data_IF_030673668028
#
_entry.id   IF_030673668028
#
_cell.length_a   1.000
_cell.length_b   1.000
_cell.length_c   1.000
_cell.angle_alpha   90.00
_cell.angle_beta   90.00
_cell.angle_gamma   90.00
#
_symmetry.space_group_name_H-M   'P 1'
#
loop_
_entity.id
_entity.type
_entity.pdbx_description
1 polymer ?
#
# COMPACT_ATOMS: atom_id res chain seq x y z
N UNK A 1 -31.04 23.76 -9.81
CA UNK A 1 -30.86 22.17 -9.06
C UNK A 1 -30.62 23.34 -7.37
N UNK A 2 -31.49 23.14 -6.80
CA UNK A 2 -31.64 23.58 -5.02
C UNK A 2 -31.07 22.55 -4.50
N UNK A 3 -30.03 22.77 -3.28
CA UNK A 3 -29.15 21.67 -2.21
C UNK A 3 -30.32 22.25 -0.85
N UNK A 4 -30.65 21.22 -0.08
CA UNK A 4 -30.89 21.28 0.86
C UNK A 4 -29.82 21.34 2.08
N UNK A 5 -29.77 22.22 2.54
CA UNK A 5 -28.39 21.79 4.08
C UNK A 5 -29.14 20.48 4.90
N UNK A 6 -28.38 19.64 5.35
CA UNK A 6 -29.03 18.57 5.96
C UNK A 6 -28.23 18.60 7.56
N UNK A 7 -27.32 19.76 7.79
CA UNK A 7 -27.19 20.08 9.39
C UNK A 7 -25.72 21.18 8.69
N UNK A 8 -25.32 21.55 10.25
CA UNK A 8 -24.09 22.28 10.53
C UNK A 8 -22.37 21.36 10.65
N UNK A 9 -21.55 22.18 9.84
CA UNK A 9 -20.56 21.64 10.38
C UNK A 9 -19.32 22.73 11.84
N UNK A 10 -19.33 22.05 12.82
CA UNK A 10 -18.73 22.85 13.86
C UNK A 10 -17.36 22.40 13.76
N UNK A 11 -16.22 23.33 13.82
CA UNK A 11 -14.99 23.18 13.85
C UNK A 11 -14.29 23.95 14.39
N UNK A 12 -12.38 23.26 14.57
CA UNK A 12 -11.75 24.32 15.40
C UNK A 12 -11.43 25.65 14.88
N UNK A 13 -11.76 25.58 13.20
CA UNK A 13 -10.92 26.40 12.13
C UNK A 13 -11.53 27.61 12.08
N UNK A 14 -11.63 28.90 12.08
CA UNK A 14 -12.60 29.92 12.40
C UNK A 14 -12.05 30.53 10.85
N UNK A 15 -11.32 30.85 10.59
CA UNK A 15 -10.54 31.04 9.13
C UNK A 15 -9.96 30.10 8.20
N UNK A 16 -10.05 30.57 7.02
CA UNK A 16 -9.18 29.90 5.79
C UNK A 16 -7.96 29.55 5.87
N UNK A 17 -7.09 30.18 6.75
CA UNK A 17 -5.78 30.21 6.70
C UNK A 17 -5.46 28.85 7.92
N UNK A 18 -6.20 28.72 8.77
CA UNK A 18 -6.46 27.93 10.16
C UNK A 18 -7.04 26.55 9.82
N UNK A 19 -7.75 26.74 8.77
CA UNK A 19 -8.35 25.20 8.10
C UNK A 19 -6.69 24.37 7.42
N UNK A 20 -6.39 23.07 7.64
CA UNK A 20 -5.66 22.58 6.99
C UNK A 20 -5.75 22.32 5.44
N UNK A 21 -5.04 22.21 4.42
CA UNK A 21 -5.20 22.02 3.11
C UNK A 21 -5.65 21.05 3.04
N UNK A 22 -5.45 19.83 3.39
CA UNK A 22 -6.32 18.42 3.53
C UNK A 22 -6.57 18.24 4.97
N UNK A 23 -7.80 18.06 5.44
CA UNK A 23 -8.13 17.29 6.91
C UNK A 23 -6.84 16.59 7.25
N UNK A 24 -6.76 15.20 6.25
CA UNK A 24 -6.23 14.29 6.55
C UNK A 24 -4.69 14.26 6.83
N UNK A 25 -4.55 15.40 6.33
CA UNK A 25 -2.56 15.86 6.22
C UNK A 25 -2.58 17.13 7.35
N UNK A 26 -3.59 17.02 8.07
CA UNK A 26 -3.18 18.02 9.59
C UNK A 26 -1.98 17.38 10.10
N UNK A 27 -0.94 17.75 10.88
CA UNK A 27 -0.24 16.55 11.67
C UNK A 27 -0.78 16.57 12.68
N UNK A 28 -1.72 17.55 13.61
CA UNK A 28 -2.40 17.22 14.62
C UNK A 28 -3.94 17.64 13.76
N UNK A 29 -4.98 15.75 13.93
CA UNK A 29 -6.19 15.57 13.88
C UNK A 29 -6.74 16.54 14.82
N UNK A 30 -7.49 17.47 14.68
CA UNK A 30 -8.82 18.27 15.85
C UNK A 30 -10.23 17.47 15.51
N UNK A 31 -11.09 17.21 16.64
CA UNK A 31 -12.05 17.02 16.16
C UNK A 31 -13.19 17.76 16.11
N UNK A 32 -13.90 17.69 14.77
CA UNK A 32 -15.18 18.46 14.53
C UNK A 32 -16.50 17.60 14.56
N UNK A 33 -17.37 18.38 15.16
CA UNK A 33 -18.90 17.98 15.63
C UNK A 33 -19.68 18.18 13.87
N UNK A 34 -20.41 17.12 13.73
CA UNK A 34 -21.29 17.29 12.24
C UNK A 34 -22.60 17.17 13.27
N UNK A 35 -23.52 18.76 13.24
CA UNK A 35 -24.72 18.50 13.80
C UNK A 35 -26.18 18.05 12.74
N UNK A 36 -26.60 17.19 12.84
CA UNK A 36 -27.69 17.20 11.80
C UNK A 36 -29.04 17.90 12.07
N UNK A 37 -30.05 17.99 11.42
CA UNK A 37 -30.56 18.92 11.76
C UNK A 37 -32.01 17.74 12.09
N UNK A 38 -32.65 18.42 13.22
CA UNK A 38 -33.76 17.51 13.88
C UNK A 38 -34.44 16.46 12.85
N UNK A 39 -34.89 17.48 11.68
CA UNK A 39 -35.81 16.83 10.87
C UNK A 39 -35.20 15.28 9.87
N UNK A 40 -34.01 15.83 9.26
CA UNK A 40 -33.01 14.33 9.01
C UNK A 40 -32.12 13.53 9.88
N UNK A 41 -32.57 13.68 11.36
CA UNK A 41 -32.25 12.91 12.58
C UNK A 41 -32.00 11.21 12.38
N UNK A 42 -33.35 10.92 12.12
CA UNK A 42 -33.54 9.49 11.99
C UNK A 42 -32.91 8.91 10.60
N UNK A 43 -32.27 9.36 10.15
CA UNK A 43 -31.17 9.05 8.70
C UNK A 43 -29.71 8.57 9.44
N UNK A 44 -29.51 8.97 10.56
CA UNK A 44 -28.55 8.61 11.24
C UNK A 44 -28.26 7.41 11.39
N UNK A 45 -29.60 6.58 11.70
CA UNK A 45 -29.52 4.97 12.20
C UNK A 45 -28.40 3.96 10.89
N UNK A 46 -27.68 3.93 12.24
CA UNK A 46 -26.75 2.62 11.77
C UNK A 46 -24.67 3.55 11.82
N UNK A 47 -24.71 4.78 11.95
CA UNK A 47 -23.46 5.29 11.72
C UNK A 47 -22.74 4.57 12.98
N UNK A 48 -23.56 4.24 13.89
CA UNK A 48 -22.69 3.49 15.41
C UNK A 48 -21.66 2.82 14.86
N UNK A 49 -22.42 1.84 13.86
CA UNK A 49 -21.45 0.67 13.48
C UNK A 49 -20.48 0.81 12.16
N UNK A 50 -20.31 2.02 11.89
CA UNK A 50 -19.74 2.60 11.06
C UNK A 50 -18.04 3.46 11.20
N UNK A 51 -17.05 3.22 11.45
CA UNK A 51 -15.88 3.81 11.43
C UNK A 51 -15.41 4.86 10.37
N UNK A 52 -15.79 5.40 9.34
CA UNK A 52 -15.47 6.12 8.68
C UNK A 52 -16.56 6.70 7.52
N UNK A 53 -16.65 7.85 7.53
CA UNK A 53 -17.81 8.42 6.31
C UNK A 53 -17.44 9.57 5.06
N UNK A 54 -17.83 9.74 4.19
CA UNK A 54 -17.83 10.39 3.43
C UNK A 54 -18.76 11.79 3.96
N UNK A 55 -18.47 13.33 3.94
CA UNK A 55 -18.54 13.80 4.05
C UNK A 55 -18.46 14.95 2.91
N UNK A 56 -20.01 15.42 2.61
CA UNK A 56 -19.97 16.80 1.66
C UNK A 56 -20.89 17.25 1.78
N UNK A 57 -19.65 18.91 2.04
CA UNK A 57 -20.28 20.19 2.48
C UNK A 57 -20.11 21.49 1.94
N UNK A 58 -20.94 22.37 1.88
CA UNK A 58 -21.13 23.55 1.18
C UNK A 58 -19.28 24.65 1.79
N UNK A 59 -18.46 24.74 1.05
CA UNK A 59 -17.63 25.88 1.20
C UNK A 59 -18.36 27.32 0.65
N UNK A 60 -18.91 27.64 1.28
CA UNK A 60 -20.06 28.95 1.31
C UNK A 60 -19.56 30.03 1.36
N UNK A 61 -18.26 30.38 2.05
CA UNK A 61 -16.96 31.60 1.56
C UNK A 61 -16.34 31.58 0.31
N UNK A 62 -16.38 30.46 -0.73
CA UNK A 62 -15.82 30.22 -1.34
C UNK A 62 -16.18 31.17 -2.89
N UNK A 63 -14.96 32.03 -3.49
CA UNK A 63 -15.28 32.54 -4.69
C UNK A 63 -16.06 31.48 -6.07
N UNK A 64 -17.15 31.42 -6.54
CA UNK A 64 -17.46 30.01 -7.50
C UNK A 64 -17.14 30.82 -9.02
N UNK A 65 -16.71 31.92 -9.37
CA UNK A 65 -16.93 32.34 -10.53
C UNK A 65 -15.57 31.87 -10.86
N UNK A 66 -14.83 31.47 -10.11
CA UNK A 66 -13.07 30.62 -10.33
C UNK A 66 -12.87 29.57 -11.21
N UNK A 67 -12.47 30.13 -12.08
CA UNK A 67 -11.66 28.51 -13.04
C UNK A 67 -11.00 28.30 -13.06
N UNK A 68 -9.63 29.07 -12.21
CA UNK A 68 -8.19 28.41 -12.56
C UNK A 68 -7.55 28.81 -11.06
N UNK A 69 -7.04 28.14 -10.61
CA UNK A 69 -6.23 28.77 -9.40
C UNK A 69 -4.28 27.83 -9.63
N UNK A 70 -3.59 28.51 -8.35
CA UNK A 70 -2.64 28.16 -8.24
C UNK A 70 -2.81 27.01 -7.00
N UNK A 71 -1.88 26.36 -7.21
CA UNK A 71 -2.24 25.01 -5.81
C UNK A 71 -0.80 25.26 -5.18
N UNK A 72 -0.84 24.89 -3.92
CA UNK A 72 0.28 24.91 -2.67
C UNK A 72 1.30 24.32 -3.26
N UNK A 73 1.32 23.43 -3.68
CA UNK A 73 2.30 22.38 -4.91
C UNK A 73 2.92 22.67 -5.93
N UNK A 74 2.79 23.79 -6.39
CA UNK A 74 3.50 24.99 -7.01
C UNK A 74 2.91 25.73 -7.91
N UNK A 75 4.05 26.25 -8.53
CA UNK A 75 3.52 27.71 -9.25
C UNK A 75 2.67 27.97 -10.41
N UNK A 76 2.68 26.81 -11.05
CA UNK A 76 1.84 26.21 -12.28
C UNK A 76 0.06 26.43 -12.21
N UNK A 77 -0.64 27.43 -13.07
CA UNK A 77 -1.88 27.88 -12.65
C UNK A 77 -2.84 26.49 -13.39
N UNK A 78 -3.76 26.30 -12.83
CA UNK A 78 -4.38 24.83 -13.36
C UNK A 78 -5.70 25.27 -13.19
N UNK A 79 -6.74 24.70 -14.05
CA UNK A 79 -8.21 24.19 -14.27
C UNK A 79 -8.77 24.20 -12.94
N UNK A 80 -9.59 24.63 -11.84
CA UNK A 80 -10.45 24.24 -10.74
C UNK A 80 -10.64 22.78 -10.60
N UNK A 81 -11.17 22.18 -11.72
CA UNK A 81 -11.41 20.63 -11.68
C UNK A 81 -10.82 19.78 -11.77
N UNK A 82 -9.64 20.14 -11.79
CA UNK A 82 -8.03 19.34 -12.17
C UNK A 82 -7.40 19.12 -10.25
N UNK A 83 -8.14 19.88 -9.53
CA UNK A 83 -7.37 20.47 -8.23
C UNK A 83 -8.59 20.06 -7.27
N UNK A 84 -8.46 20.04 -6.04
CA UNK A 84 -8.98 20.57 -4.99
C UNK A 84 -9.34 21.58 -3.90
N UNK A 85 -9.35 22.67 -5.18
CA UNK A 85 -9.40 24.08 -4.66
C UNK A 85 -10.89 24.38 -4.48
N UNK A 86 -11.51 25.02 -3.00
CA UNK A 86 -12.34 25.26 -2.63
C UNK A 86 -13.33 26.54 -3.29
N UNK A 87 -12.87 27.20 -4.16
CA UNK A 87 -13.34 28.16 -5.60
C UNK A 87 -13.50 27.31 -6.35
N UNK A 88 -14.72 27.19 -7.06
CA UNK A 88 -15.51 26.79 -8.44
C UNK A 88 -16.98 26.37 -8.62
N UNK A 89 -17.66 26.62 -9.75
CA UNK A 89 -18.79 26.63 -9.62
C UNK A 89 -19.60 26.32 -8.70
N UNK A 90 -19.49 24.92 -8.37
CA UNK A 90 -20.72 24.55 -7.23
C UNK A 90 -19.32 24.12 -6.31
N UNK A 91 -18.86 24.95 -4.85
CA UNK A 91 -18.01 24.76 -3.80
C UNK A 91 -18.49 23.59 -2.86
N UNK A 92 -18.59 22.33 -3.87
CA UNK A 92 -19.15 21.27 -2.70
C UNK A 92 -17.72 20.25 -2.51
N UNK A 93 -17.10 20.49 -1.10
CA UNK A 93 -16.43 19.96 -0.79
C UNK A 93 -16.45 18.68 0.00
N UNK A 94 -15.37 18.21 -0.37
CA UNK A 94 -15.52 16.06 0.08
C UNK A 94 -14.62 15.88 1.19
N UNK A 95 -14.46 15.13 2.29
CA UNK A 95 -14.10 14.98 3.16
C UNK A 95 -14.01 13.51 3.82
N UNK A 96 -12.67 13.04 3.78
CA UNK A 96 -13.22 11.50 4.59
C UNK A 96 -13.17 11.45 6.29
N UNK A 97 -14.36 11.79 6.86
CA UNK A 97 -13.96 11.58 8.68
C UNK A 97 -13.52 10.18 9.16
N UNK A 98 -13.40 10.29 9.88
CA UNK A 98 -13.10 9.18 11.28
C UNK A 98 -14.49 9.41 12.34
N UNK A 99 -15.38 8.82 12.38
CA UNK A 99 -16.57 8.66 13.59
C UNK A 99 -15.70 8.39 14.76
N UNK A 100 -15.55 8.87 15.80
CA UNK A 100 -15.44 9.12 17.31
C UNK A 100 -16.16 8.82 18.04
N UNK A 101 -17.52 9.40 18.17
CA UNK A 101 -18.55 8.98 18.89
C UNK A 101 -19.85 9.55 18.32
N UNK A 102 -21.07 9.06 18.09
CA UNK A 102 -22.60 9.76 18.29
C UNK A 102 -23.22 9.89 19.88
N UNK A 103 -23.64 11.16 19.50
CA UNK A 103 -24.41 11.54 21.13
C UNK A 103 -25.47 12.58 20.38
N UNK A 104 -26.89 11.91 20.49
CA UNK A 104 -28.15 12.55 19.69
C UNK A 104 -27.99 12.40 18.49
N UNK A 105 -27.86 13.77 18.05
CA UNK A 105 -28.16 14.50 16.07
C UNK A 105 -26.53 14.73 16.10
N UNK A 106 -25.32 14.46 17.30
CA UNK A 106 -23.97 15.13 16.62
C UNK A 106 -23.62 14.21 16.92
N UNK A 107 -22.18 13.90 15.47
CA UNK A 107 -21.18 13.13 15.27
C UNK A 107 -19.98 13.68 15.29
N UNK A 108 -18.92 13.43 16.09
CA UNK A 108 -17.81 13.41 16.42
C UNK A 108 -17.09 13.15 15.57
N UNK A 109 -16.08 13.79 14.83
CA UNK A 109 -15.04 13.64 13.53
C UNK A 109 -14.21 13.85 13.83
N UNK A 110 -12.83 12.85 13.59
CA UNK A 110 -11.62 13.16 12.63
C UNK A 110 -11.43 13.89 11.44
N UNK A 111 -10.71 14.59 11.15
CA UNK A 111 -9.65 14.15 9.62
C UNK A 111 -10.55 15.46 8.48
N UNK A 112 -11.83 16.07 9.02
CA UNK A 112 -12.11 16.93 8.20
C UNK A 112 -11.15 18.54 7.92
N UNK A 113 -11.55 19.59 7.33
CA UNK A 113 -10.49 20.27 6.51
C UNK A 113 -12.01 21.67 6.63
N UNK A 114 -13.54 21.65 7.10
CA UNK A 114 -14.17 22.49 7.01
C UNK A 114 -14.28 23.54 7.74
N UNK A 115 -14.27 24.55 7.35
CA UNK A 115 -14.30 25.77 8.39
C UNK A 115 -15.36 26.00 9.18
N UNK A 116 -15.88 26.63 10.36
CA UNK A 116 -16.45 26.37 11.43
C UNK A 116 -17.90 27.45 11.00
N UNK A 117 -18.91 26.29 10.83
CA UNK A 117 -20.53 26.55 10.70
C UNK A 117 -20.49 26.28 9.02
N UNK A 118 -19.40 26.14 8.22
CA UNK A 118 -20.59 25.25 6.77
C UNK A 118 -21.25 24.20 7.06
N UNK A 119 -21.90 24.48 6.18
CA UNK A 119 -23.38 23.92 5.80
C UNK A 119 -23.15 22.52 5.26
N UNK A 120 -23.26 21.45 6.05
CA UNK A 120 -23.64 20.02 5.76
C UNK A 120 -24.64 19.49 4.12
N UNK A 121 -24.47 19.05 3.51
CA UNK A 121 -25.19 18.82 1.78
C UNK A 121 -25.53 17.17 2.24
N UNK A 122 -24.12 16.29 2.90
CA UNK A 122 -24.55 14.74 2.76
C UNK A 122 -23.72 13.87 3.45
N UNK A 123 -23.74 12.79 4.15
CA UNK A 123 -23.57 11.75 4.29
C UNK A 123 -23.10 10.51 4.07
N UNK A 124 -22.43 9.45 3.29
CA UNK A 124 -22.35 8.72 2.75
C UNK A 124 -21.00 7.44 3.46
N UNK A 125 -21.43 6.47 4.02
CA UNK A 125 -20.51 5.38 4.24
C UNK A 125 -19.35 5.35 3.10
N UNK A 126 -18.08 5.14 3.83
CA UNK A 126 -16.52 4.99 3.40
C UNK A 126 -16.84 3.40 3.14
N UNK A 127 -16.69 3.31 2.14
CA UNK A 127 -16.48 2.00 1.46
C UNK A 127 -15.06 2.13 0.51
N UNK A 128 -14.75 0.55 1.08
CA UNK A 128 -12.59 0.84 0.43
C UNK A 128 -12.87 0.42 -0.86
N UNK A 129 -13.86 -0.46 -1.06
CA UNK A 129 -13.90 -1.07 -2.30
C UNK A 129 -14.40 -0.07 -3.61
N UNK A 130 -15.39 0.80 -3.32
CA UNK A 130 -16.06 1.89 -4.41
C UNK A 130 -15.23 3.28 -4.57
N UNK A 131 -14.93 3.56 -3.00
CA UNK A 131 -14.58 4.72 -2.80
C UNK A 131 -12.80 5.07 -3.26
N UNK A 132 -11.90 3.87 -2.83
CA UNK A 132 -10.40 4.05 -3.15
C UNK A 132 -10.20 3.25 -4.56
N UNK A 133 -9.57 3.81 -5.54
CA UNK A 133 -9.48 2.86 -6.86
C UNK A 133 -8.16 2.28 -5.72
N UNK A 134 -7.97 1.17 -5.60
CA UNK A 134 -6.98 0.18 -5.48
C UNK A 134 -6.25 0.43 -6.41
N UNK A 135 -4.56 1.38 -5.79
CA UNK A 135 -3.83 2.31 -6.56
C UNK A 135 -3.36 1.12 -8.01
N UNK A 136 -3.87 1.68 -9.16
CA UNK A 136 -3.52 1.02 -10.21
C UNK A 136 -2.14 0.65 -10.20
N UNK A 137 -1.70 -0.81 -9.68
CA UNK A 137 -0.52 -1.21 -9.77
C UNK A 137 0.47 -0.21 -10.73
N UNK A 138 1.44 0.60 -9.61
CA UNK A 138 2.27 1.69 -10.35
C UNK A 138 2.75 0.91 -11.06
N UNK A 139 2.80 1.60 -11.82
CA UNK A 139 3.84 0.65 -13.31
C UNK A 139 4.75 1.21 -12.90
N UNK A 140 5.03 0.02 -12.77
CA UNK A 140 7.30 0.39 -12.68
C UNK A 140 8.06 0.38 -13.78
N UNK A 141 8.91 1.83 -13.30
CA UNK A 141 9.51 2.41 -14.08
C UNK A 141 10.77 1.89 -14.01
N UNK A 142 11.47 1.76 -14.65
CA UNK A 142 12.89 0.74 -14.34
C UNK A 142 13.96 2.18 -15.03
N UNK A 143 14.33 2.63 -14.40
CA UNK A 143 15.39 4.19 -14.35
C UNK A 143 16.42 3.89 -13.44
N UNK A 144 16.99 5.08 -13.35
CA UNK A 144 18.63 5.15 -12.27
C UNK A 144 18.13 5.46 -11.00
N UNK A 145 16.95 5.98 -10.92
CA UNK A 145 16.04 6.42 -9.82
C UNK A 145 15.87 5.04 -8.63
N UNK A 146 15.03 4.24 -9.50
CA UNK A 146 14.74 2.87 -9.01
C UNK A 146 15.39 1.85 -8.55
N UNK A 147 17.16 2.18 -9.67
CA UNK A 147 18.07 1.43 -9.30
C UNK A 147 18.72 2.27 -7.89
N UNK A 148 19.41 3.28 -7.85
CA UNK A 148 19.84 3.83 -6.72
C UNK A 148 19.23 3.51 -5.34
N UNK A 149 17.61 3.57 -5.67
CA UNK A 149 16.87 2.68 -4.18
C UNK A 149 16.88 1.48 -4.10
N UNK A 150 16.96 0.58 -5.24
CA UNK A 150 17.15 -1.19 -4.88
C UNK A 150 18.97 -0.85 -4.29
N UNK A 151 19.89 -0.48 -4.43
CA UNK A 151 21.23 0.00 -4.13
C UNK A 151 21.18 -0.02 -2.72
N UNK A 152 20.28 1.71 -1.99
CA UNK A 152 20.35 2.11 -0.84
C UNK A 152 19.55 0.86 -0.19
N UNK A 153 18.75 0.11 -0.76
CA UNK A 153 17.76 -1.29 0.29
C UNK A 153 19.11 -2.31 0.22
N UNK A 154 19.66 -2.83 -0.73
CA UNK A 154 20.60 -3.71 -0.63
C UNK A 154 22.27 -3.29 0.43
N UNK A 155 22.27 -2.03 0.25
CA UNK A 155 23.66 -1.49 1.03
C UNK A 155 24.80 -0.99 0.05
N UNK A 156 24.70 -1.92 -1.27
CA UNK A 156 25.76 -1.62 -2.34
C UNK A 156 25.23 -2.01 -3.44
N UNK A 157 26.19 -1.53 -4.76
CA UNK A 157 26.17 -1.81 -6.28
C UNK A 157 26.63 -3.12 -6.38
N UNK A 158 26.34 -3.94 -6.69
CA UNK A 158 26.82 -5.54 -7.67
C UNK A 158 26.24 -5.90 -8.90
N UNK A 159 26.75 -7.03 -8.70
CA UNK A 159 26.49 -7.71 -10.26
C UNK A 159 24.92 -8.98 -9.62
N UNK A 160 24.94 -9.10 -8.51
CA UNK A 160 24.16 -9.89 -8.10
C UNK A 160 22.31 -9.37 -7.90
N UNK A 161 22.40 -7.84 -6.86
CA UNK A 161 21.54 -7.14 -7.26
C UNK A 161 21.21 -6.69 -8.63
N UNK A 162 22.03 -6.26 -9.98
CA UNK A 162 21.47 -6.20 -11.43
C UNK A 162 20.85 -7.15 -11.75
N UNK A 163 21.67 -8.31 -11.99
CA UNK A 163 20.83 -9.71 -12.16
C UNK A 163 19.21 -9.65 -11.52
N UNK A 164 19.07 -9.40 -10.02
CA UNK A 164 17.79 -9.52 -9.66
C UNK A 164 17.18 -8.40 -10.41
N UNK A 165 17.24 -7.27 -10.05
CA UNK A 165 17.00 -5.94 -11.12
C UNK A 165 16.27 -6.51 -12.66
N UNK A 166 17.20 -6.79 -13.51
CA UNK A 166 16.97 -7.18 -14.69
C UNK A 166 15.54 -8.18 -14.58
N UNK A 167 15.66 -9.60 -13.81
CA UNK A 167 15.07 -10.36 -13.15
C UNK A 167 13.53 -9.91 -13.38
N UNK A 168 13.32 -8.87 -12.24
CA UNK A 168 12.13 -7.85 -11.87
C UNK A 168 11.76 -7.69 -13.20
N UNK A 169 12.27 -6.58 -14.07
CA UNK A 169 11.82 -6.22 -15.31
C UNK A 169 11.31 -7.20 -16.42
N UNK A 170 11.81 -8.37 -16.51
CA UNK A 170 11.54 -9.52 -17.48
C UNK A 170 10.70 -10.40 -16.89
N UNK A 171 9.87 -9.87 -15.67
CA UNK A 171 8.58 -10.37 -14.86
C UNK A 171 7.87 -9.39 -15.44
N UNK A 172 7.63 -8.34 -14.82
CA UNK A 172 6.83 -6.88 -15.16
C UNK A 172 6.12 -7.22 -15.92
N UNK A 173 7.73 -6.87 -17.66
CA UNK A 173 6.75 -6.91 -18.86
C UNK A 173 5.99 -7.97 -19.64
N UNK A 174 6.68 -9.53 -18.67
CA UNK A 174 5.84 -11.07 -19.15
C UNK A 174 4.39 -10.80 -18.58
N UNK A 175 4.21 -10.73 -17.24
CA UNK A 175 3.35 -10.86 -16.28
C UNK A 175 2.30 -9.74 -16.31
N UNK A 176 2.92 -8.62 -16.71
CA UNK A 176 2.18 -6.87 -16.51
C UNK A 176 1.49 -6.85 -15.36
N UNK A 177 2.84 -7.45 -14.96
CA UNK A 177 2.84 -7.34 -12.58
C UNK A 177 3.23 -5.47 -12.19
N UNK A 178 3.20 -5.36 -10.94
CA UNK A 178 3.71 -4.36 -10.11
C UNK A 178 4.02 -4.70 -8.80
N UNK A 179 4.44 -3.81 -7.70
CA UNK A 179 4.30 -4.09 -6.70
C UNK A 179 3.07 -4.82 -5.83
N UNK A 180 3.58 -5.70 -5.06
CA UNK A 180 2.28 -6.50 -4.65
C UNK A 180 2.29 -5.58 -3.17
N UNK A 181 0.97 -5.87 -2.69
CA UNK A 181 0.86 -5.03 -1.50
C UNK A 181 0.58 -6.15 -0.20
N UNK A 182 0.20 -7.07 -0.34
CA UNK A 182 0.11 -8.80 0.58
C UNK A 182 1.03 -9.48 -0.31
N UNK A 183 0.35 -10.63 -0.77
CA UNK A 183 -0.02 -11.74 -1.69
C UNK A 183 -0.40 -12.19 -2.81
N UNK A 184 -0.50 -10.68 -3.35
CA UNK A 184 -0.81 -10.83 -4.22
C UNK A 184 0.53 -11.25 -5.60
N UNK A 185 1.24 -11.23 -5.71
CA UNK A 185 2.31 -11.65 -6.46
C UNK A 185 3.04 -12.46 -5.25
N UNK A 186 3.53 -13.82 -5.68
CA UNK A 186 4.61 -14.61 -5.22
C UNK A 186 5.74 -14.97 -6.06
N UNK A 187 6.82 -14.83 -5.23
CA UNK A 187 8.05 -15.43 -5.90
C UNK A 187 8.44 -16.67 -4.76
N UNK A 188 8.84 -17.65 -6.00
CA UNK A 188 9.59 -19.18 -5.29
C UNK A 188 10.89 -18.46 -5.75
N UNK A 189 12.64 -18.27 -4.95
CA UNK A 189 13.49 -18.15 -5.14
C UNK A 189 14.39 -19.55 -4.61
N UNK A 190 15.03 -19.87 -5.81
CA UNK A 190 15.88 -21.20 -5.75
C UNK A 190 17.50 -20.94 -5.53
N UNK A 191 17.67 -19.67 -4.68
CA UNK A 191 18.65 -19.10 -4.20
C UNK A 191 18.50 -17.96 -3.36
N UNK A 192 19.71 -17.78 -2.49
CA UNK A 192 19.62 -16.31 -1.31
C UNK A 192 20.51 -15.22 -1.62
N UNK A 193 20.76 -15.43 -3.50
CA UNK A 193 21.81 -14.29 -4.06
C UNK A 193 21.55 -12.79 -3.31
N UNK A 194 22.19 -11.81 -3.78
CA UNK A 194 21.76 -10.22 -4.09
C UNK A 194 20.26 -10.14 -4.72
N UNK A 195 20.29 -10.60 -6.02
CA UNK A 195 19.53 -10.58 -6.18
C UNK A 195 17.85 -10.66 -5.93
N UNK A 196 17.95 -11.50 -4.65
CA UNK A 196 16.52 -11.24 -4.31
C UNK A 196 16.02 -9.68 -3.57
N UNK A 197 17.19 -9.20 -3.32
CA UNK A 197 16.76 -8.19 -2.76
C UNK A 197 16.35 -7.23 -3.72
N UNK A 198 16.37 -7.24 -5.11
CA UNK A 198 15.97 -6.31 -5.66
C UNK A 198 14.18 -6.89 -5.73
N UNK A 199 13.88 -8.36 -5.85
CA UNK A 199 12.75 -8.50 -6.03
C UNK A 199 11.70 -8.39 -4.74
N UNK A 200 12.64 -8.27 -3.34
CA UNK A 200 11.89 -7.74 -2.47
C UNK A 200 11.55 -6.41 -2.32
N UNK A 201 12.10 -5.35 -3.02
CA UNK A 201 11.97 -4.30 -3.32
C UNK A 201 10.92 -4.11 -4.09
N UNK A 202 11.45 -4.13 -5.29
CA UNK A 202 10.43 -4.11 -6.51
C UNK A 202 8.62 -4.03 -6.49
N UNK A 203 8.86 -5.73 -6.53
CA UNK A 203 8.05 -6.48 -6.19
C UNK A 203 7.10 -6.58 -5.09
N UNK A 204 7.42 -6.29 -4.12
CA UNK A 204 6.99 -6.66 -2.99
C UNK A 204 6.79 -8.07 -2.28
N UNK A 205 7.57 -8.74 -2.91
CA UNK A 205 7.92 -10.24 -2.64
C UNK A 205 8.50 -10.12 -1.59
N UNK A 206 8.25 -10.18 -0.30
CA UNK A 206 9.15 -10.11 0.97
C UNK A 206 8.90 -11.84 2.21
N UNK A 207 10.07 -11.78 2.84
CA UNK A 207 9.84 -13.15 3.85
C UNK A 207 8.13 -12.64 4.50
N UNK A 208 8.56 -11.71 5.31
CA UNK A 208 7.44 -10.97 6.62
C UNK A 208 6.02 -11.41 5.79
N UNK A 209 5.86 -10.86 4.82
CA UNK A 209 4.79 -11.27 3.78
C UNK A 209 4.01 -12.35 3.55
N UNK A 210 5.13 -13.51 3.45
CA UNK A 210 5.17 -14.68 3.34
C UNK A 210 4.71 -15.37 1.92
N UNK A 211 4.75 -13.96 1.03
CA UNK A 211 4.82 -14.53 -0.62
C UNK A 211 6.15 -13.99 -0.90
N UNK A 212 7.07 -14.46 -0.51
CA UNK A 212 9.04 -14.82 -0.89
C UNK A 212 8.67 -16.31 -0.35
N UNK A 213 9.37 -17.39 -1.26
CA UNK A 213 9.40 -18.65 -0.59
C UNK A 213 10.98 -18.95 -1.01
N UNK A 214 11.58 -19.07 0.26
CA UNK A 214 13.03 -19.92 -0.60
C UNK A 214 12.78 -21.52 -0.31
N UNK A 215 13.58 -21.67 -1.79
CA UNK A 215 13.67 -23.32 -1.70
C UNK A 215 14.99 -23.35 -2.25
N UNK A 216 16.11 -23.54 -1.29
CA UNK A 216 17.82 -24.01 -1.44
C UNK A 216 17.67 -24.88 -2.37
N UNK A 217 18.28 -24.54 -3.48
CA UNK A 217 18.56 -25.28 -4.88
C UNK A 217 19.98 -24.96 -5.79
N UNK A 218 20.24 -24.25 -4.92
CA UNK A 218 21.39 -23.22 -5.49
C UNK A 218 21.49 -23.06 -7.00
N UNK A 219 20.06 -22.57 -7.51
CA UNK A 219 20.01 -22.51 -8.80
C UNK A 219 20.00 -21.03 -8.74
N UNK A 220 20.11 -20.12 -9.85
CA UNK A 220 19.59 -18.98 -10.30
C UNK A 220 18.81 -18.73 -11.06
N UNK A 221 17.25 -19.23 -10.09
CA UNK A 221 16.15 -19.28 -10.79
C UNK A 221 15.20 -18.50 -9.72
N UNK A 222 14.41 -17.86 -10.39
CA UNK A 222 12.84 -17.13 -10.10
C UNK A 222 11.89 -17.51 -10.32
N UNK A 223 11.09 -17.92 -9.74
CA UNK A 223 9.46 -18.41 -10.10
C UNK A 223 8.46 -17.76 -9.23
N UNK A 224 7.50 -17.09 -10.31
CA UNK A 224 6.34 -15.73 -10.39
C UNK A 224 5.12 -16.49 -10.63
N UNK A 225 4.13 -16.09 -9.61
CA UNK A 225 2.82 -16.22 -10.07
C UNK A 225 1.99 -15.21 -9.05
N UNK A 226 0.93 -14.97 -9.93
CA UNK A 226 0.02 -13.81 -10.11
C UNK A 226 -1.35 -14.70 -9.34
N UNK A 227 -1.59 -14.29 -8.42
CA UNK A 227 -2.41 -15.30 -7.84
C UNK A 227 -3.89 -14.92 -8.11
N UNK A 228 -4.02 -13.42 -8.28
CA UNK A 228 -5.63 -13.38 -8.87
C UNK A 228 -6.22 -14.06 -10.63
N UNK A 229 -4.98 -13.86 -11.27
CA UNK A 229 -5.09 -15.01 -12.38
C UNK A 229 -4.75 -16.21 -12.80
N UNK A 230 -4.19 -16.93 -11.62
CA UNK A 230 -3.28 -17.84 -11.59
C UNK A 230 -2.27 -18.07 -12.78
N UNK A 231 -1.81 -16.86 -13.62
CA UNK A 231 -0.36 -16.81 -14.39
C UNK A 231 0.94 -17.11 -13.59
N UNK A 232 1.81 -18.12 -14.14
CA UNK A 232 2.86 -18.03 -13.51
C UNK A 232 3.98 -17.99 -14.74
N UNK A 233 5.19 -17.68 -13.99
CA UNK A 233 6.16 -18.36 -15.30
C UNK A 233 8.08 -18.26 -14.17
N UNK A 234 8.40 -19.18 -14.48
CA UNK A 234 9.90 -19.35 -13.74
C UNK A 234 10.72 -19.10 -15.08
N UNK A 235 11.65 -18.07 -14.58
CA UNK A 235 12.88 -17.75 -15.24
C UNK A 235 14.37 -18.22 -14.75
N UNK A 236 15.42 -18.40 -15.59
CA UNK A 236 16.35 -18.95 -14.94
C UNK A 236 17.79 -17.77 -15.69
N UNK A 237 18.78 -17.55 -14.98
CA UNK A 237 19.45 -16.85 -15.62
C UNK A 237 20.62 -18.04 -16.97
N UNK A 238 20.47 -17.49 -17.69
CA UNK A 238 21.01 -18.14 -18.43
C UNK A 238 23.20 -18.30 -18.56
N UNK A 239 23.73 -18.98 -18.66
CA UNK A 239 25.28 -18.71 -18.85
C UNK A 239 25.57 -17.40 -19.30
N UNK A 240 25.99 -16.70 -18.46
CA UNK A 240 26.53 -15.41 -18.44
C UNK A 240 28.02 -15.27 -18.64
N UNK A 241 29.02 -14.40 -19.36
CA UNK A 241 30.23 -14.54 -19.28
C UNK A 241 30.59 -13.98 -17.67
N UNK A 242 31.89 -14.44 -17.66
CA UNK A 242 32.42 -13.88 -15.84
C UNK A 242 33.34 -12.81 -16.76
N UNK A 243 33.55 -11.59 -15.91
CA UNK A 243 34.07 -10.55 -15.74
C UNK A 243 34.83 -9.88 -14.49
N UNK A 244 35.77 -10.09 -14.55
CA UNK A 244 36.67 -9.42 -13.25
C UNK A 244 36.38 -8.15 -12.61
N UNK A 245 36.22 -7.14 -13.65
CA UNK A 245 35.90 -5.58 -12.94
C UNK A 245 34.43 -5.94 -13.01
N UNK A 246 33.69 -5.93 -11.74
CA UNK A 246 32.34 -5.87 -10.99
C UNK A 246 31.74 -4.41 -11.36
N UNK A 247 32.51 -3.65 -11.27
CA UNK A 247 31.57 -2.43 -11.69
C UNK A 247 31.09 -2.29 -12.86
N UNK A 248 31.90 -2.32 -13.63
CA UNK A 248 31.85 -2.24 -15.06
C UNK A 248 30.64 -3.20 -16.08
N UNK A 249 30.72 -4.61 -15.13
CA UNK A 249 29.99 -5.73 -15.64
C UNK A 249 28.67 -4.90 -14.88
N UNK A 250 28.37 -4.67 -13.55
CA UNK A 250 27.16 -4.21 -13.21
C UNK A 250 26.04 -3.51 -14.52
N UNK A 251 27.03 -2.45 -14.87
CA UNK A 251 26.54 -1.40 -15.84
C UNK A 251 26.39 -1.92 -17.20
N UNK A 252 27.15 -3.06 -17.45
CA UNK A 252 26.33 -3.98 -18.97
C UNK A 252 25.41 -4.47 -18.56
N UNK A 253 25.32 -5.56 -17.72
CA UNK A 253 23.67 -6.06 -17.03
C UNK A 253 22.76 -5.23 -16.98
N UNK A 254 22.67 -3.91 -16.33
CA UNK A 254 21.79 -3.35 -16.43
C UNK A 254 21.36 -2.79 -17.92
N UNK A 255 22.14 -2.56 -18.71
CA UNK A 255 21.75 -2.50 -20.30
C UNK A 255 21.77 -3.72 -21.12
N UNK A 256 21.99 -4.88 -21.28
CA UNK A 256 21.47 -5.81 -21.85
C UNK A 256 19.89 -6.08 -21.74
N UNK A 257 19.37 -6.75 -23.00
CA UNK A 257 18.00 -7.11 -23.18
C UNK A 257 17.65 -8.40 -22.03
N UNK A 258 16.29 -8.52 -21.36
CA UNK A 258 15.96 -9.59 -20.40
C UNK A 258 15.68 -10.81 -20.88
N UNK A 259 15.47 -11.09 -22.52
CA UNK A 259 15.38 -11.92 -23.11
C UNK A 259 17.12 -12.40 -23.45
N UNK A 260 17.97 -11.92 -23.52
CA UNK A 260 19.62 -12.16 -23.59
C UNK A 260 19.79 -12.61 -22.11
N UNK A 261 19.28 -12.37 -21.32
CA UNK A 261 20.02 -12.78 -19.91
C UNK A 261 19.24 -13.92 -19.19
N UNK A 262 17.50 -14.32 -19.80
CA UNK A 262 16.89 -15.13 -19.15
C UNK A 262 16.82 -16.17 -19.80
N UNK A 263 15.73 -17.42 -19.46
CA UNK A 263 15.02 -18.41 -20.31
C UNK A 263 14.07 -18.07 -19.35
N UNK A 264 12.87 -18.17 -20.31
CA UNK A 264 11.52 -18.35 -19.84
C UNK A 264 10.85 -19.97 -19.87
N UNK A 265 10.30 -20.43 -18.47
CA UNK A 265 9.55 -21.56 -18.23
C UNK A 265 8.53 -21.87 -17.69
N UNK A 266 7.73 -22.98 -18.24
CA UNK A 266 6.70 -22.72 -16.97
C UNK A 266 7.01 -22.98 -15.81
N UNK A 267 5.76 -22.29 -14.79
CA UNK A 267 6.53 -23.25 -13.02
C UNK A 267 6.25 -24.87 -13.24
N UNK A 268 7.37 -25.10 -12.23
CA UNK A 268 7.40 -26.61 -11.70
C UNK A 268 6.92 -27.01 -10.63
N UNK A 269 6.28 -25.59 -9.80
CA UNK A 269 5.66 -25.68 -8.58
C UNK A 269 3.99 -24.98 -8.69
N UNK A 270 3.38 -25.57 -7.35
CA UNK A 270 1.99 -25.24 -7.79
C UNK A 270 2.10 -23.79 -7.11
N UNK A 271 0.94 -22.93 -7.04
CA UNK A 271 1.21 -21.62 -6.50
C UNK A 271 1.13 -21.66 -5.11
N UNK A 272 1.98 -21.18 -4.23
CA UNK A 272 1.75 -21.31 -2.80
C UNK A 272 0.64 -21.02 -2.13
N UNK A 273 0.60 -21.60 -1.19
CA UNK A 273 -0.84 -21.32 -0.21
C UNK A 273 -0.60 -20.20 0.38
N UNK A 274 -1.26 -19.24 0.58
CA UNK A 274 -1.29 -18.36 1.24
C UNK A 274 -1.01 -18.36 2.90
N UNK A 275 -0.06 -16.90 3.38
CA UNK A 275 0.66 -17.77 4.64
C UNK A 275 -0.38 -17.47 5.67
N UNK A 276 -0.30 -18.31 6.71
CA UNK A 276 -1.38 -18.78 7.80
C UNK A 276 -0.60 -18.21 9.58
N UNK A 277 -1.69 -17.46 10.09
CA UNK A 277 -1.50 -17.31 11.31
C UNK A 277 -1.67 -18.55 12.17
N UNK A 278 -0.62 -18.86 13.07
CA UNK A 278 -0.63 -20.13 13.74
C UNK A 278 -1.09 -19.75 15.66
N UNK A 279 -1.44 -20.10 16.11
CA UNK A 279 -1.76 -20.01 17.48
C UNK A 279 -0.06 -20.01 17.60
N UNK A 280 0.14 -19.34 19.02
CA UNK A 280 1.45 -19.61 20.22
C UNK A 280 1.01 -20.43 20.90
N UNK A 281 2.37 -21.18 20.89
CA UNK A 281 2.08 -22.27 22.10
C UNK A 281 3.12 -22.06 23.18
N UNK A 282 3.20 -22.49 24.39
CA UNK A 282 3.89 -22.19 25.69
C UNK A 282 5.71 -23.23 25.56
N UNK A 283 6.56 -23.33 25.36
CA UNK A 283 7.48 -24.38 25.66
C UNK A 283 7.90 -24.48 27.51
N UNK A 284 7.63 -25.48 27.11
CA UNK A 284 7.32 -26.30 28.55
C UNK A 284 8.84 -26.28 29.13
N UNK A 285 10.10 -26.25 28.76
CA UNK A 285 11.48 -26.49 28.90
C UNK A 285 11.85 -24.70 29.38
N UNK A 286 11.81 -24.08 28.01
CA UNK A 286 12.06 -22.56 28.36
C UNK A 286 11.28 -21.63 28.96
N UNK A 287 9.80 -22.03 28.58
CA UNK A 287 8.53 -21.15 28.77
C UNK A 287 8.77 -20.15 28.01
N UNK A 288 9.52 -20.04 26.99
CA UNK A 288 9.11 -18.77 25.45
C UNK A 288 7.85 -19.48 24.90
N UNK A 289 7.18 -18.45 23.98
CA UNK A 289 5.88 -18.96 23.06
C UNK A 289 6.34 -18.85 21.39
N UNK A 290 6.60 -20.01 21.09
CA UNK A 290 6.86 -20.31 19.63
C UNK A 290 5.25 -20.77 18.50
N UNK A 291 5.41 -20.46 17.81
CA UNK A 291 4.00 -21.10 16.62
C UNK A 291 4.20 -22.30 16.86
N UNK A 292 2.55 -22.75 16.60
CA UNK A 292 1.86 -24.15 16.73
C UNK A 292 3.03 -25.04 15.88
N UNK A 293 3.19 -24.51 14.40
CA UNK A 293 3.69 -25.57 13.95
C UNK A 293 5.33 -25.74 14.18
N UNK A 294 5.55 -24.98 14.73
CA UNK A 294 7.38 -25.44 15.44
C UNK A 294 7.54 -26.22 16.60
N UNK A 295 6.70 -26.65 17.19
CA UNK A 295 6.22 -27.32 18.30
C UNK A 295 6.76 -28.60 18.55
N UNK A 296 6.94 -29.47 18.67
CA UNK A 296 7.40 -30.53 18.68
C UNK A 296 6.92 -31.50 20.19
N UNK A 297 6.95 -32.83 20.40
CA UNK A 297 6.74 -33.51 21.76
C UNK A 297 8.08 -34.11 21.98
N UNK A 298 8.87 -33.79 23.22
CA UNK A 298 10.03 -34.28 23.68
C UNK A 298 9.57 -34.86 25.41
N UNK A 299 9.80 -36.07 25.27
CA UNK A 299 9.24 -36.97 26.49
C UNK A 299 7.98 -36.72 27.48
N UNK A 300 7.36 -36.05 26.33
CA UNK A 300 5.60 -36.31 26.63
C UNK A 300 5.38 -34.60 26.39
N UNK A 301 5.99 -33.59 26.78
CA UNK A 301 6.59 -32.19 26.78
C UNK A 301 6.04 -31.87 25.64
N UNK A 302 5.35 -30.44 25.40
CA UNK A 302 5.25 -29.53 24.37
C UNK A 302 6.41 -28.64 24.34
N UNK A 303 7.60 -28.57 23.23
CA UNK A 303 8.91 -28.36 23.57
C UNK A 303 9.24 -27.10 22.03
N UNK A 304 9.40 -26.49 22.08
CA UNK A 304 10.25 -25.43 20.58
C UNK A 304 11.39 -25.84 20.14
N UNK A 305 11.31 -26.02 18.85
CA UNK A 305 12.74 -26.50 18.03
C UNK A 305 13.74 -26.83 18.83
N UNK A 306 14.10 -25.30 19.59
CA UNK A 306 15.68 -25.61 19.91
C UNK A 306 15.44 -26.32 21.29
N UNK A 307 14.49 -26.14 22.03
CA UNK A 307 14.77 -27.13 23.02
C UNK A 307 14.60 -28.49 22.70
N UNK A 308 13.81 -28.55 21.58
CA UNK A 308 13.47 -30.67 21.25
C UNK A 308 15.17 -30.84 20.52
N UNK A 309 16.03 -30.01 19.63
CA UNK A 309 17.26 -30.33 19.56
C UNK A 309 18.31 -30.58 20.18
N UNK A 310 18.39 -30.05 21.72
CA UNK A 310 18.64 -29.80 22.61
C UNK A 310 19.31 -31.08 22.66
N UNK A 311 19.96 -31.97 23.91
CA UNK A 311 20.23 -33.28 24.26
C UNK A 311 19.35 -33.55 25.69
#
# INVERSE_FOLDING_TARGET
MELKPIGVIHSPYKTKEEAPFQGRWAEDLKESVIEIFEEYRDAMQGLENVKHIIVLYWCDRADRNRLKTITPWGPEEKGVFSTRSPSRPNPIAFSIGEIRKIEGNKIYVLGLDAIDKSPLLDIKVYVYDIDAIKRPRKKVVFNSALWDECVSFHGHSCPGLAIGYKAVEAVVSKLKISFSEDEEIVCITENNACGVDAIQYILGCTFGKGNLIFKDRGKQAFTFFVRDTGEGVRIVLKDLPRREDREKWTKELLKMNVEDMFEFQAPRDEIPKRARIYPSLKCEICGEKASERNMRIKEGKIVCMDCFEKD
#
